data_IF_424255705528
#
_entry.id   IF_424255705528
#
_cell.length_a   1.000
_cell.length_b   1.000
_cell.length_c   1.000
_cell.angle_alpha   90.00
_cell.angle_beta   90.00
_cell.angle_gamma   90.00
#
_symmetry.space_group_name_H-M   'P 1'
#
loop_
_entity.id
_entity.type
_entity.pdbx_description
1 polymer ?
#
# COMPACT_ATOMS: atom_id res chain seq x y z
N UNK A 1 -6.66 -14.52 -27.65
CA UNK A 1 -8.28 -15.04 -26.90
C UNK A 1 -9.71 -13.56 -26.77
N UNK A 2 -10.19 -13.98 -26.05
CA UNK A 2 -11.62 -13.18 -26.13
C UNK A 2 -11.11 -11.92 -24.82
N UNK A 3 -11.26 -10.22 -25.37
CA UNK A 3 -11.21 -9.37 -24.62
C UNK A 3 -11.44 -9.64 -22.92
N UNK A 4 -12.50 -10.46 -22.72
CA UNK A 4 -13.19 -10.74 -21.33
C UNK A 4 -12.47 -11.75 -20.46
N UNK A 5 -11.85 -12.35 -21.38
CA UNK A 5 -10.46 -13.32 -20.91
C UNK A 5 -9.42 -13.01 -20.50
N UNK A 6 -8.99 -11.63 -20.93
CA UNK A 6 -7.92 -11.29 -20.23
C UNK A 6 -8.04 -9.97 -19.14
N UNK A 7 -9.71 -9.50 -19.36
CA UNK A 7 -10.00 -8.65 -18.11
C UNK A 7 -9.83 -9.65 -16.67
N UNK A 8 -10.74 -10.99 -16.89
CA UNK A 8 -10.83 -12.00 -16.14
C UNK A 8 -9.51 -12.03 -15.57
N UNK A 9 -8.16 -12.74 -16.25
CA UNK A 9 -6.97 -13.35 -15.73
C UNK A 9 -6.22 -11.90 -14.87
N UNK A 10 -6.40 -10.68 -15.61
CA UNK A 10 -5.99 -9.43 -14.92
C UNK A 10 -6.51 -9.00 -13.53
N UNK A 11 -8.10 -9.41 -13.73
CA UNK A 11 -8.91 -9.28 -12.17
C UNK A 11 -7.99 -10.45 -11.23
N UNK A 12 -7.90 -11.83 -11.89
CA UNK A 12 -7.05 -12.92 -11.21
C UNK A 12 -5.83 -12.52 -10.64
N UNK A 13 -5.07 -12.25 -11.58
CA UNK A 13 -3.74 -11.62 -10.94
C UNK A 13 -3.97 -10.70 -9.96
N UNK A 14 -4.43 -9.48 -9.55
CA UNK A 14 -4.63 -8.61 -8.84
C UNK A 14 -5.09 -9.14 -7.18
N UNK A 15 -6.21 -9.98 -7.77
CA UNK A 15 -7.03 -11.08 -6.79
C UNK A 15 -5.52 -12.03 -5.77
N UNK A 16 -4.42 -12.11 -6.32
CA UNK A 16 -3.74 -13.20 -5.36
C UNK A 16 -2.97 -12.44 -4.42
N UNK A 17 -3.13 -10.87 -4.26
CA UNK A 17 -2.85 -9.82 -3.31
C UNK A 17 -3.71 -10.31 -1.47
N UNK A 18 -4.84 -11.72 -2.32
CA UNK A 18 -5.46 -11.84 -1.15
C UNK A 18 -4.58 -12.89 -0.19
N UNK A 19 -4.18 -13.62 -1.19
CA UNK A 19 -2.97 -15.05 -0.44
C UNK A 19 -2.28 -14.75 0.54
N UNK A 20 -1.54 -13.26 0.56
CA UNK A 20 -0.87 -12.68 1.46
C UNK A 20 -1.35 -11.93 2.82
N UNK A 21 -2.51 -11.62 2.52
CA UNK A 21 -3.13 -10.80 4.01
C UNK A 21 -3.62 -11.50 4.75
N UNK A 22 -4.27 -12.63 5.01
CA UNK A 22 -4.47 -13.71 6.38
C UNK A 22 -3.71 -13.67 7.15
N UNK A 23 -2.15 -13.45 6.47
CA UNK A 23 -0.96 -13.51 7.84
C UNK A 23 -1.26 -12.14 9.02
N UNK A 24 -2.12 -11.22 8.74
CA UNK A 24 -2.49 -10.52 9.53
C UNK A 24 -3.26 -10.79 10.73
N UNK A 25 -4.34 -12.03 10.70
CA UNK A 25 -4.96 -12.77 11.70
C UNK A 25 -4.13 -13.80 12.51
N UNK A 26 -2.83 -13.86 12.12
CA UNK A 26 -2.12 -15.01 12.89
C UNK A 26 -1.62 -14.40 14.08
N UNK A 27 -2.15 -14.89 15.15
CA UNK A 27 -1.63 -14.03 16.86
C UNK A 27 -0.07 -14.71 16.43
N UNK A 28 0.06 -16.16 16.41
CA UNK A 28 1.31 -16.02 16.73
C UNK A 28 2.46 -16.59 15.79
N UNK A 29 2.61 -15.68 14.99
CA UNK A 29 4.11 -15.04 14.13
C UNK A 29 4.85 -14.98 14.31
N UNK A 30 6.27 -15.75 14.21
CA UNK A 30 7.30 -15.45 15.04
C UNK A 30 7.67 -14.19 14.61
N UNK A 31 8.47 -13.25 15.19
CA UNK A 31 8.91 -11.86 14.76
C UNK A 31 10.01 -12.01 13.35
N UNK A 32 10.64 -12.96 13.53
CA UNK A 32 11.51 -13.47 12.52
C UNK A 32 11.24 -13.28 11.18
N UNK A 33 9.83 -14.30 11.28
CA UNK A 33 8.90 -14.49 9.57
C UNK A 33 8.21 -12.99 9.17
N UNK A 34 8.05 -12.53 10.62
CA UNK A 34 7.35 -11.23 9.87
C UNK A 34 8.46 -10.35 9.46
N UNK A 35 9.46 -10.36 9.78
CA UNK A 35 10.61 -9.52 9.23
C UNK A 35 10.96 -10.00 7.97
N UNK A 36 11.22 -11.28 7.75
CA UNK A 36 11.84 -12.13 6.58
C UNK A 36 10.42 -12.20 5.37
N UNK A 37 9.38 -11.74 5.74
CA UNK A 37 8.07 -11.89 4.59
C UNK A 37 8.04 -10.86 3.88
N UNK A 38 8.25 -9.40 5.01
CA UNK A 38 8.10 -7.81 4.96
C UNK A 38 9.26 -7.39 4.25
N UNK A 39 10.69 -8.06 4.33
CA UNK A 39 11.73 -7.85 3.51
C UNK A 39 11.94 -8.38 1.97
N UNK A 40 11.12 -9.54 2.01
CA UNK A 40 11.32 -10.82 0.57
C UNK A 40 10.01 -9.80 -0.17
N UNK A 41 9.16 -9.57 0.64
CA UNK A 41 8.38 -8.22 -0.23
C UNK A 41 8.60 -7.02 -0.84
N UNK A 42 9.40 -6.60 0.23
CA UNK A 42 10.22 -5.23 0.03
C UNK A 42 11.21 -5.42 -1.30
N UNK A 43 12.33 -6.59 -1.14
CA UNK A 43 13.14 -6.72 -2.42
C UNK A 43 12.34 -7.22 -3.82
N UNK A 44 11.70 -7.76 -3.48
CA UNK A 44 10.65 -7.83 -4.93
C UNK A 44 10.30 -6.43 -5.80
N UNK A 45 9.55 -5.62 -4.73
CA UNK A 45 9.24 -4.22 -4.71
C UNK A 45 10.47 -3.68 -5.49
N UNK A 46 11.88 -3.93 -4.86
CA UNK A 46 12.90 -2.99 -5.24
C UNK A 46 13.41 -3.17 -6.68
N UNK A 47 12.95 -4.90 -6.92
CA UNK A 47 13.27 -5.77 -8.62
C UNK A 47 11.86 -4.91 -9.54
N UNK A 48 11.41 -4.96 -8.94
CA UNK A 48 9.98 -3.82 -9.78
C UNK A 48 10.27 -2.39 -10.18
N UNK A 49 10.79 -1.85 -9.28
CA UNK A 49 11.04 -0.63 -9.85
C UNK A 49 12.20 -0.32 -10.84
N UNK A 50 13.02 -1.46 -10.92
CA UNK A 50 14.47 -1.31 -11.80
C UNK A 50 13.29 -1.71 -13.04
N UNK A 51 12.53 -2.37 -12.99
CA UNK A 51 11.90 -3.45 -14.33
C UNK A 51 10.74 -2.23 -14.47
N UNK A 52 10.05 -1.58 -14.01
CA UNK A 52 9.38 -0.52 -14.45
C UNK A 52 9.87 0.84 -14.88
N UNK A 53 10.89 1.14 -14.23
CA UNK A 53 11.76 1.78 -15.13
C UNK A 53 12.41 2.12 -16.01
N UNK A 54 12.76 0.81 -16.50
CA UNK A 54 13.33 0.10 -17.56
C UNK A 54 12.29 0.32 -18.57
N UNK A 55 11.05 -0.49 -19.05
CA UNK A 55 9.91 -0.48 -19.35
C UNK A 55 9.46 0.94 -19.55
N UNK A 56 9.70 2.22 -18.43
CA UNK A 56 9.08 3.34 -19.03
C UNK A 56 9.93 3.68 -19.43
N UNK A 57 11.18 3.27 -19.52
CA UNK A 57 12.34 4.10 -20.59
C UNK A 57 12.56 4.11 -22.36
N UNK A 58 12.03 2.53 -22.44
CA UNK A 58 11.98 2.38 -23.71
C UNK A 58 11.43 3.11 -25.03
N UNK A 59 10.02 4.02 -24.70
CA UNK A 59 9.75 4.76 -25.39
C UNK A 59 10.54 6.31 -25.75
N UNK A 60 11.54 6.54 -24.67
CA UNK A 60 12.37 7.34 -24.70
C UNK A 60 13.47 7.09 -25.63
N UNK A 61 14.31 6.05 -25.16
CA UNK A 61 15.22 5.60 -26.00
C UNK A 61 15.07 5.94 -27.74
N UNK A 62 13.58 5.25 -28.10
CA UNK A 62 13.50 5.09 -29.56
C UNK A 62 12.98 6.72 -29.87
N UNK A 63 12.25 7.27 -28.90
CA UNK A 63 12.44 8.44 -29.48
C UNK A 63 13.83 9.67 -29.67
N UNK A 64 14.65 9.16 -28.61
CA UNK A 64 15.80 10.13 -28.58
C UNK A 64 16.61 9.50 -29.72
N UNK A 65 16.95 8.43 -30.58
CA UNK A 65 17.03 7.80 -31.55
C UNK A 65 16.59 8.61 -33.01
N UNK A 66 15.35 8.61 -33.02
CA UNK A 66 14.96 9.43 -33.79
C UNK A 66 15.23 10.72 -33.92
N UNK A 67 15.44 11.38 -32.91
CA UNK A 67 16.26 12.58 -32.47
C UNK A 67 17.55 13.12 -33.32
N UNK A 68 18.25 11.82 -32.73
CA UNK A 68 19.68 11.83 -33.15
C UNK A 68 20.20 11.30 -34.60
N UNK A 69 19.34 10.54 -35.36
CA UNK A 69 19.62 10.20 -36.23
C UNK A 69 18.69 10.54 -37.20
N UNK A 70 17.36 11.09 -37.38
CA UNK A 70 16.51 11.73 -38.24
C UNK A 70 16.28 12.97 -37.94
N UNK A 71 16.66 13.73 -36.99
CA UNK A 71 16.20 14.97 -36.65
C UNK A 71 15.46 15.57 -36.48
N UNK A 72 14.19 14.27 -36.17
CA UNK A 72 12.82 14.99 -36.18
C UNK A 72 12.64 13.61 -34.74
N UNK A 73 11.09 14.17 -34.23
CA UNK A 73 10.36 13.39 -32.82
C UNK A 73 11.07 14.47 -31.56
N UNK A 74 11.89 15.89 -31.82
CA UNK A 74 12.15 16.21 -30.98
C UNK A 74 11.13 16.70 -29.39
N UNK A 75 10.01 16.89 -30.15
CA UNK A 75 8.40 17.22 -29.49
C UNK A 75 8.01 15.86 -28.49
N UNK A 76 8.01 14.46 -29.23
CA UNK A 76 7.91 13.42 -28.51
C UNK A 76 8.81 13.00 -27.31
N UNK A 77 9.95 12.90 -27.68
CA UNK A 77 11.44 12.98 -26.46
C UNK A 77 11.46 14.34 -25.23
N UNK A 78 11.05 15.25 -25.36
CA UNK A 78 10.71 16.33 -24.36
C UNK A 78 9.53 15.83 -23.94
N UNK A 79 8.41 15.49 -24.35
CA UNK A 79 6.89 14.63 -23.46
C UNK A 79 7.26 13.73 -22.68
N UNK A 80 7.86 12.76 -22.94
CA UNK A 80 8.23 11.23 -22.97
C UNK A 80 8.95 11.54 -21.48
N UNK A 81 9.87 12.40 -21.86
CA UNK A 81 10.98 12.94 -20.76
C UNK A 81 10.60 13.41 -19.53
N UNK A 82 9.31 14.70 -20.06
CA UNK A 82 8.55 15.38 -18.88
C UNK A 82 7.48 14.20 -17.73
N UNK A 83 6.69 13.47 -18.90
CA UNK A 83 5.77 12.57 -18.28
C UNK A 83 6.68 11.44 -17.27
N UNK A 84 8.12 11.02 -17.62
CA UNK A 84 8.59 10.25 -16.53
C UNK A 84 8.65 10.91 -15.36
N UNK A 85 9.36 12.41 -15.87
CA UNK A 85 10.10 12.93 -14.60
C UNK A 85 9.06 13.66 -13.31
N UNK A 86 7.84 13.68 -14.57
CA UNK A 86 6.53 14.59 -13.42
C UNK A 86 5.67 12.87 -13.20
N UNK A 87 5.51 12.19 -13.65
CA UNK A 87 4.73 11.32 -12.84
C UNK A 87 5.75 10.38 -12.02
N UNK A 88 7.22 10.16 -11.74
CA UNK A 88 7.56 9.88 -11.00
C UNK A 88 7.69 10.98 -9.41
N UNK A 89 7.87 12.04 -9.69
CA UNK A 89 7.11 13.29 -8.68
C UNK A 89 5.87 12.72 -8.06
N UNK A 90 4.78 12.94 -8.99
CA UNK A 90 3.42 12.77 -8.92
C UNK A 90 3.27 11.61 -8.08
N UNK A 91 3.62 10.18 -8.55
CA UNK A 91 3.46 9.37 -7.95
C UNK A 91 4.19 9.42 -6.12
N UNK A 92 5.61 9.47 -5.95
CA UNK A 92 6.62 9.72 -4.73
C UNK A 92 5.68 10.68 -3.64
N UNK A 93 5.71 11.76 -4.43
CA UNK A 93 5.05 13.25 -3.55
C UNK A 93 4.17 13.26 -3.38
N UNK A 94 2.95 12.76 -4.11
CA UNK A 94 1.50 13.16 -4.08
C UNK A 94 1.19 11.79 -3.30
N UNK A 95 1.79 10.69 -3.22
CA UNK A 95 1.53 9.97 -1.92
C UNK A 95 2.08 10.52 -0.97
N UNK A 96 2.82 11.33 -0.57
CA UNK A 96 3.27 12.10 0.81
C UNK A 96 2.02 13.11 0.96
N UNK A 97 1.64 13.68 0.12
CA UNK A 97 0.75 15.05 0.47
C UNK A 97 -0.73 14.63 0.46
N UNK A 98 -0.95 12.83 -0.27
CA UNK A 98 -2.30 12.39 0.16
C UNK A 98 -2.12 11.80 1.91
N UNK A 99 -0.65 11.22 2.06
CA UNK A 99 -1.15 10.62 3.66
C UNK A 99 -1.56 12.04 4.63
N UNK A 100 -0.52 13.32 4.60
CA UNK A 100 -0.85 14.37 5.34
C UNK A 100 -2.23 14.98 5.08
N UNK A 101 -2.67 14.85 3.81
CA UNK A 101 -4.01 14.77 3.94
C UNK A 101 -5.46 14.30 4.46
N UNK A 102 -4.78 12.91 4.32
CA UNK A 102 -5.84 12.12 5.48
C UNK A 102 -5.56 11.91 6.85
N UNK A 103 -4.38 12.43 7.29
CA UNK A 103 -4.50 12.57 8.80
C UNK A 103 -4.66 13.33 9.36
N UNK A 104 -4.21 15.05 8.39
CA UNK A 104 -5.46 16.27 9.01
C UNK A 104 -6.91 16.35 9.25
N UNK A 105 -7.47 15.45 8.27
CA UNK A 105 -9.37 15.06 8.01
C UNK A 105 -9.19 14.04 9.05
N UNK A 106 -8.90 13.10 9.79
CA UNK A 106 -9.00 12.32 11.19
C UNK A 106 -9.20 12.78 11.99
N UNK A 107 -7.69 13.33 12.33
CA UNK A 107 -7.31 14.23 13.73
C UNK A 107 -8.36 15.34 13.83
N UNK A 108 -9.32 15.98 12.96
CA UNK A 108 -10.19 16.93 12.95
C UNK A 108 -11.40 16.28 13.46
N UNK A 109 -11.57 15.59 12.64
CA UNK A 109 -12.73 14.22 12.99
C UNK A 109 -12.88 13.89 14.44
N UNK A 110 -11.81 13.20 15.18
CA UNK A 110 -11.53 12.93 16.25
C UNK A 110 -12.20 13.84 16.92
N UNK A 111 -11.01 15.47 17.31
CA UNK A 111 -11.55 16.47 17.71
C UNK A 111 -13.13 17.05 17.79
N UNK A 112 -13.37 16.78 16.62
CA UNK A 112 -15.06 16.94 17.11
C UNK A 112 -16.05 16.01 17.63
N UNK A 113 -15.98 14.74 17.41
CA UNK A 113 -15.85 13.66 18.03
C UNK A 113 -15.87 13.99 19.32
N UNK A 114 -14.77 14.66 19.96
CA UNK A 114 -14.60 14.45 21.29
C UNK A 114 -15.19 15.41 22.03
N UNK A 115 -15.33 17.24 21.51
CA UNK A 115 -15.46 18.33 21.80
C UNK A 115 -17.53 17.59 21.80
N UNK A 116 -17.82 17.06 21.00
CA UNK A 116 -19.31 17.05 20.94
C UNK A 116 -19.50 15.60 22.04
N UNK A 117 -18.72 14.55 22.47
CA UNK A 117 -19.06 14.17 23.55
C UNK A 117 -19.04 14.94 25.15
N UNK A 118 -18.06 15.61 24.84
CA UNK A 118 -17.47 16.71 26.00
C UNK A 118 -18.68 17.62 26.42
N UNK A 119 -19.26 18.41 25.37
CA UNK A 119 -20.12 18.95 25.26
C UNK A 119 -21.17 18.01 25.97
N UNK A 120 -21.86 16.88 25.57
CA UNK A 120 -23.33 16.20 25.59
C UNK A 120 -22.66 15.58 26.69
N UNK A 121 -22.17 15.66 27.53
CA UNK A 121 -21.04 15.28 28.61
C UNK A 121 -21.55 16.16 30.15
N UNK A 122 -21.28 17.78 29.59
CA UNK A 122 -21.48 18.56 30.29
C UNK A 122 -23.20 18.98 30.25
N UNK A 123 -23.68 19.14 29.26
CA UNK A 123 -25.40 19.04 29.14
C UNK A 123 -26.42 18.47 29.88
N UNK A 124 -25.38 17.14 30.46
CA UNK A 124 -26.10 15.97 31.16
C UNK A 124 -26.14 16.04 32.77
N UNK A 125 -25.22 17.48 33.49
CA UNK A 125 -24.64 17.44 34.50
C UNK A 125 -26.15 18.56 35.27
N UNK A 126 -27.14 18.03 35.74
CA UNK A 126 -27.83 18.72 36.50
C UNK A 126 -27.49 18.98 37.97
N UNK A 127 -27.22 20.54 37.91
CA UNK A 127 -27.03 20.89 39.48
C UNK A 127 -27.43 19.69 40.58
N UNK A 128 -26.91 18.76 41.49
CA UNK A 128 -27.21 18.43 42.59
C UNK A 128 -27.70 19.10 43.60
N UNK A 129 -28.74 19.48 44.56
CA UNK A 129 -29.31 20.69 45.14
C UNK A 129 -27.87 20.45 46.41
N UNK A 130 -27.28 21.66 46.64
CA UNK A 130 -26.37 21.38 47.72
C UNK A 130 -27.40 21.54 49.41
N UNK A 131 -27.83 20.32 49.84
CA UNK A 131 -28.12 20.21 51.01
C UNK A 131 -26.58 20.29 52.18
N UNK A 132 -26.71 21.44 52.98
CA UNK A 132 -25.92 22.11 54.18
C UNK A 132 -26.80 20.69 55.32
N UNK A 133 -25.89 20.17 55.72
CA UNK A 133 -26.41 19.71 57.44
C UNK A 133 -24.97 20.46 58.13
N UNK A 134 -24.95 20.94 58.77
CA UNK A 134 -24.07 21.53 60.13
C UNK A 134 -24.94 19.94 61.09
N UNK A 135 -23.94 18.69 61.32
CA UNK A 135 -23.65 18.71 63.20
C UNK A 135 -22.73 17.63 62.93
N UNK A 136 -22.45 17.57 64.40
CA UNK A 136 -21.25 17.23 65.31
C UNK A 136 -21.29 15.54 65.21
N UNK A 137 -20.05 15.33 65.46
CA UNK A 137 -19.91 13.68 66.60
C UNK A 137 -19.88 12.38 66.27
N UNK A 138 -18.94 11.70 66.06
CA UNK A 138 -18.67 10.07 67.32
C UNK A 138 -19.87 9.01 66.27
N UNK A 139 -18.48 8.39 65.96
CA UNK A 139 -18.45 6.38 65.54
C UNK A 139 -19.28 5.39 65.00
N UNK A 140 -18.59 4.74 64.50
CA UNK A 140 -18.73 2.62 64.17
C UNK A 140 -19.06 2.81 63.10
N UNK A 141 -18.29 1.50 62.53
CA UNK A 141 -18.76 0.71 61.50
C UNK A 141 -20.13 0.72 60.59
N UNK A 142 -19.84 0.67 59.41
CA UNK A 142 -20.49 -0.06 58.65
C UNK A 142 -20.10 -0.04 57.01
N UNK A 143 -19.84 -1.11 56.97
CA UNK A 143 -19.71 -1.90 55.31
C UNK A 143 -19.71 -1.16 54.15
N UNK A 144 -19.40 -0.49 53.21
CA UNK A 144 -19.56 0.52 52.09
C UNK A 144 -18.63 -0.64 50.85
N UNK A 145 -19.69 -0.79 50.69
CA UNK A 145 -19.06 -1.52 49.12
C UNK A 145 -18.34 -0.84 47.97
N UNK A 146 -17.28 -0.68 47.89
CA UNK A 146 -16.28 0.04 47.01
C UNK A 146 -17.10 -0.34 45.49
N UNK A 147 -17.67 0.06 45.13
CA UNK A 147 -18.03 0.19 43.49
C UNK A 147 -16.56 0.56 42.96
N UNK A 148 -15.80 -0.52 42.41
CA UNK A 148 -14.51 -0.38 41.85
C UNK A 148 -15.03 0.14 40.00
N UNK A 149 -15.36 1.57 39.92
CA UNK A 149 -15.49 1.86 38.57
C UNK A 149 -14.04 1.80 37.99
N UNK A 150 -14.59 0.93 36.67
CA UNK A 150 -13.39 0.31 35.91
C UNK A 150 -12.81 1.25 35.54
N UNK A 151 -11.59 1.90 35.74
CA UNK A 151 -10.73 2.58 35.08
C UNK A 151 -10.67 1.83 33.49
N UNK A 152 -11.32 2.80 32.81
CA UNK A 152 -10.93 2.41 31.43
C UNK A 152 -9.62 3.15 31.30
N UNK A 153 -8.31 2.56 31.56
CA UNK A 153 -6.83 3.18 31.40
C UNK A 153 -6.88 3.59 30.07
N UNK A 154 -6.48 5.14 30.38
CA UNK A 154 -6.01 5.86 28.76
C UNK A 154 -5.24 4.95 27.90
N UNK A 155 -6.40 4.65 26.57
CA UNK A 155 -5.74 3.73 25.60
C UNK A 155 -4.09 4.79 25.33
N UNK A 156 -3.39 4.09 25.03
CA UNK A 156 -1.67 4.25 24.87
C UNK A 156 -1.61 5.65 23.57
N UNK A 157 -1.33 6.69 24.19
CA UNK A 157 -1.31 7.79 22.86
C UNK A 157 0.18 7.67 22.49
N UNK A 158 -0.05 7.25 21.54
CA UNK A 158 1.51 7.25 20.39
C UNK A 158 1.74 8.45 20.18
N UNK A 159 3.45 7.98 20.24
CA UNK A 159 4.62 9.45 20.57
C UNK A 159 3.78 10.07 19.30
N UNK A 160 4.12 11.82 19.02
CA UNK A 160 4.22 12.50 18.28
C UNK A 160 4.65 12.17 16.71
N UNK A 161 4.38 11.70 16.21
CA UNK A 161 5.21 11.28 14.65
C UNK A 161 5.02 9.73 14.59
N UNK A 162 4.67 8.44 15.12
CA UNK A 162 4.30 7.57 15.04
C UNK A 162 3.15 7.16 13.60
N UNK A 163 2.92 6.96 12.60
CA UNK A 163 2.07 6.58 11.65
C UNK A 163 1.49 5.18 12.32
N UNK A 164 -0.03 5.50 12.96
CA UNK A 164 -0.71 3.82 13.58
C UNK A 164 -0.65 3.17 12.11
N UNK A 165 -0.81 1.84 12.99
CA UNK A 165 -0.41 0.31 11.61
C UNK A 165 -0.94 0.24 10.96
N UNK A 166 -2.51 0.77 11.52
CA UNK A 166 -3.74 0.44 10.23
C UNK A 166 -3.07 1.83 9.03
N UNK A 167 -3.36 2.71 9.70
CA UNK A 167 -2.57 3.97 8.68
C UNK A 167 -1.35 3.03 7.79
N UNK A 168 -0.56 2.98 8.11
CA UNK A 168 1.07 2.33 7.17
C UNK A 168 0.33 1.45 6.54
N UNK A 169 -0.38 0.60 7.09
CA UNK A 169 -1.03 -1.43 5.90
C UNK A 169 -2.08 -0.41 4.90
N UNK A 170 -2.81 0.97 5.26
CA UNK A 170 -3.79 1.79 4.23
C UNK A 170 -2.86 2.57 3.03
N UNK A 171 -2.03 3.03 3.50
CA UNK A 171 -0.79 3.70 3.05
C UNK A 171 -0.25 3.05 2.04
N UNK A 172 0.85 1.32 2.51
CA UNK A 172 1.04 0.30 1.72
C UNK A 172 0.21 0.07 0.83
N UNK A 173 -0.94 -0.32 0.98
CA UNK A 173 -1.97 -0.83 -0.10
C UNK A 173 -2.52 0.34 -0.91
N UNK A 174 -2.58 1.49 -0.98
CA UNK A 174 -2.39 2.49 -1.73
C UNK A 174 -1.74 2.78 -2.82
N UNK A 175 -0.21 2.96 -1.86
CA UNK A 175 1.03 2.95 -2.85
C UNK A 175 1.04 1.27 -4.21
N UNK A 176 1.06 0.31 -3.48
CA UNK A 176 0.60 -1.11 -4.08
C UNK A 176 -0.45 -1.09 -5.07
N UNK A 177 -1.74 -0.67 -4.85
CA UNK A 177 -2.17 -0.32 -5.66
C UNK A 177 -2.58 0.41 -7.24
N UNK A 178 -1.62 1.61 -6.66
CA UNK A 178 -1.35 2.40 -7.72
C UNK A 178 0.12 2.07 -9.20
N UNK A 179 1.02 1.33 -8.11
CA UNK A 179 1.38 0.26 -9.09
C UNK A 179 0.72 -0.91 -9.59
N UNK A 180 -0.15 -1.51 -8.92
CA UNK A 180 -0.68 -2.76 -10.02
C UNK A 180 -1.69 -2.25 -10.92
N UNK A 181 -2.05 -0.73 -10.75
CA UNK A 181 -2.83 -0.01 -12.00
C UNK A 181 -1.67 -0.18 -13.10
N UNK A 182 -0.69 -0.39 -13.44
CA UNK A 182 0.67 -0.25 -14.05
C UNK A 182 0.84 -1.76 -14.75
N UNK A 183 0.73 -2.83 -13.75
CA UNK A 183 0.68 -3.77 -14.37
C UNK A 183 -0.61 -4.62 -15.33
N UNK A 184 -1.69 -4.10 -14.78
CA UNK A 184 -3.20 -4.25 -15.36
C UNK A 184 -2.84 -3.40 -16.63
N UNK A 185 -2.09 -2.18 -16.69
CA UNK A 185 -2.27 -1.99 -18.16
C UNK A 185 -1.11 -2.37 -19.12
N UNK A 186 -0.25 -2.82 -18.78
CA UNK A 186 0.60 -3.73 -19.28
C UNK A 186 0.41 -5.03 -19.33
N UNK A 187 -0.57 -5.86 -19.50
CA UNK A 187 -1.43 -7.10 -19.23
C UNK A 187 -2.77 -6.88 -20.35
N UNK A 188 -3.04 -5.79 -20.48
CA UNK A 188 -3.56 -5.21 -21.01
C UNK A 188 -3.21 -4.59 -22.63
N UNK A 189 -2.30 -3.85 -22.89
CA UNK A 189 -1.43 -3.67 -23.75
C UNK A 189 -1.17 -4.93 -24.60
N UNK A 190 -0.17 -5.73 -23.82
CA UNK A 190 0.16 -7.24 -24.53
C UNK A 190 -0.64 -7.83 -25.23
N UNK A 191 -1.77 -7.89 -24.62
CA UNK A 191 -3.04 -8.52 -25.31
C UNK A 191 -3.80 -8.21 -26.11
N UNK A 192 -3.85 -6.30 -26.59
CA UNK A 192 -4.31 -5.87 -27.11
C UNK A 192 -3.26 -5.48 -28.66
N UNK A 193 -2.23 -5.77 -28.45
CA UNK A 193 -1.23 -5.63 -29.68
C UNK A 193 -1.26 -7.65 -29.90
N UNK A 194 -2.20 -8.54 -29.18
CA UNK A 194 -1.65 -9.85 -30.03
C UNK A 194 -0.73 -10.62 -29.38
N UNK A 195 -0.01 -10.07 -28.46
CA UNK A 195 1.37 -11.03 -27.59
C UNK A 195 0.36 -11.52 -26.58
N UNK A 196 -0.51 -12.74 -27.06
CA UNK A 196 -1.17 -12.85 -25.92
C UNK A 196 -0.05 -13.88 -25.05
N UNK A 197 0.56 -14.56 -25.37
CA UNK A 197 1.69 -15.55 -24.80
C UNK A 197 2.52 -14.26 -23.59
N UNK A 198 3.04 -13.67 -23.84
CA UNK A 198 3.46 -12.57 -23.27
C UNK A 198 2.66 -11.92 -22.27
N UNK A 199 1.17 -12.02 -22.52
CA UNK A 199 0.07 -11.02 -20.91
C UNK A 199 -0.12 -12.35 -19.94
N UNK A 200 0.03 -13.77 -20.83
CA UNK A 200 -0.39 -15.22 -19.90
C UNK A 200 0.76 -15.11 -18.75
N UNK A 201 2.03 -14.69 -19.42
CA UNK A 201 3.51 -14.72 -18.93
C UNK A 201 3.64 -13.88 -17.79
N UNK A 202 3.31 -12.11 -18.15
CA UNK A 202 3.10 -11.39 -16.95
C UNK A 202 1.71 -11.63 -16.10
N UNK A 203 0.70 -12.33 -16.51
CA UNK A 203 -0.66 -12.90 -15.41
C UNK A 203 -0.21 -13.50 -14.60
N UNK A 204 0.91 -14.36 -14.63
CA UNK A 204 1.47 -15.32 -13.77
C UNK A 204 2.37 -14.91 -13.06
N UNK A 205 3.53 -13.97 -13.24
CA UNK A 205 4.60 -13.17 -12.41
C UNK A 205 4.29 -12.37 -11.93
N UNK A 206 3.29 -11.58 -12.36
CA UNK A 206 2.34 -10.38 -11.42
C UNK A 206 1.45 -10.49 -10.79
N UNK A 207 0.66 -12.15 -10.76
CA UNK A 207 0.16 -12.80 -10.23
C UNK A 207 1.06 -13.16 -8.56
N UNK A 208 1.84 -14.08 -8.85
CA UNK A 208 3.03 -14.47 -7.59
C UNK A 208 4.18 -13.42 -7.38
N UNK A 209 4.14 -12.19 -7.32
CA UNK A 209 4.17 -10.98 -7.05
C UNK A 209 3.82 -10.28 -5.66
N UNK A 210 2.12 -10.30 -6.78
CA UNK A 210 1.06 -9.57 -5.66
C UNK A 210 0.56 -10.59 -4.65
N UNK A 211 0.84 -11.70 -4.47
CA UNK A 211 0.46 -12.67 -3.45
C UNK A 211 1.79 -12.19 -2.13
N UNK A 212 3.25 -11.45 -2.76
CA UNK A 212 3.98 -11.19 -1.77
C UNK A 212 3.46 -9.91 -1.47
N UNK A 213 3.26 -9.08 -2.52
CA UNK A 213 2.93 -7.47 -1.43
C UNK A 213 1.60 -7.50 -0.53
N UNK A 214 0.86 -8.64 -0.47
CA UNK A 214 -0.05 -8.76 0.57
C UNK A 214 0.34 -9.08 1.76
N UNK A 215 1.62 -9.72 1.81
CA UNK A 215 2.66 -9.58 3.11
C UNK A 215 3.06 -8.39 3.53
N UNK A 216 3.19 -7.01 2.64
CA UNK A 216 3.95 -6.23 2.97
C UNK A 216 3.10 -5.26 3.46
N UNK A 217 1.31 -5.53 2.66
CA UNK A 217 0.37 -4.75 3.98
C UNK A 217 -0.18 -5.08 5.34
N UNK A 218 0.33 -6.56 5.30
CA UNK A 218 -0.08 -7.43 6.39
C UNK A 218 0.68 -6.98 7.59
N UNK A 219 2.03 -6.78 7.03
CA UNK A 219 3.32 -6.91 8.22
C UNK A 219 2.72 -5.76 9.24
N UNK A 220 2.53 -4.23 8.99
CA UNK A 220 1.75 -3.68 10.22
C UNK A 220 1.47 -4.07 11.29
N UNK A 221 0.14 -4.77 10.39
CA UNK A 221 -0.97 -4.99 11.60
C UNK A 221 -1.11 -6.25 12.33
N UNK A 222 -0.22 -6.80 12.01
CA UNK A 222 0.27 -8.23 12.49
C UNK A 222 0.68 -8.34 14.02
N UNK A 223 -0.42 -8.51 15.25
CA UNK A 223 -0.40 -8.29 16.57
C UNK A 223 -1.81 -7.34 16.75
N UNK A 224 -1.90 -6.53 15.87
CA UNK A 224 -2.83 -5.24 15.98
C UNK A 224 -4.61 -6.26 15.80
N UNK A 225 -5.44 -6.16 16.38
CA UNK A 225 -6.88 -6.31 16.24
C UNK A 225 -7.08 -5.84 15.13
N UNK A 226 -7.25 -6.45 13.59
CA UNK A 226 -8.59 -6.52 12.41
C UNK A 226 -9.08 -6.81 12.38
N UNK A 227 -10.15 -6.24 11.34
CA UNK A 227 -11.50 -6.71 11.32
C UNK A 227 -11.37 -7.19 9.84
N UNK A 228 -12.32 -8.21 9.09
CA UNK A 228 -12.09 -8.73 8.20
C UNK A 228 -12.20 -7.97 6.87
N UNK A 229 -14.00 -7.17 7.26
CA UNK A 229 -14.02 -5.60 6.32
C UNK A 229 -12.79 -4.88 5.95
N UNK A 230 -11.76 -4.55 6.83
CA UNK A 230 -10.96 -3.95 6.86
C UNK A 230 -9.62 -4.66 5.67
N UNK A 231 -9.30 -5.89 6.17
CA UNK A 231 -8.49 -6.16 5.14
C UNK A 231 -9.36 -6.68 4.14
N UNK A 232 -10.15 -7.21 3.47
CA UNK A 232 -10.99 -7.42 2.15
C UNK A 232 -10.49 -5.46 1.47
N UNK A 233 -10.84 -4.42 2.18
CA UNK A 233 -10.83 -3.73 1.55
C UNK A 233 -9.36 -2.91 1.49
N UNK A 234 -8.58 -3.41 2.32
CA UNK A 234 -7.11 -3.09 1.69
C UNK A 234 -6.51 -4.21 0.30
N UNK A 235 -7.19 -5.41 -0.07
CA UNK A 235 -6.61 -6.18 -0.84
C UNK A 235 -7.27 -5.89 -1.96
N UNK A 236 -8.62 -4.90 -2.18
CA UNK A 236 -9.15 -4.48 -2.52
C UNK A 236 -8.50 -3.17 -3.26
N UNK A 237 -7.91 -2.27 -2.56
CA UNK A 237 -7.05 -1.28 -2.55
C UNK A 237 -5.64 -1.41 -2.96
N UNK A 238 -5.61 -2.85 -2.65
CA UNK A 238 -3.50 -2.92 -3.51
C UNK A 238 -4.23 -3.90 -5.22
N UNK A 239 -5.15 -4.56 -4.88
CA UNK A 239 -4.83 -5.78 -6.42
C UNK A 239 -6.29 -5.40 -7.29
N UNK A 240 -7.42 -4.41 -6.47
CA UNK A 240 -8.12 -4.29 -7.83
C UNK A 240 -7.98 -3.41 -8.92
N UNK A 241 -6.87 -2.39 -8.60
CA UNK A 241 -6.34 -1.43 -9.44
C UNK A 241 -6.12 -2.38 -10.96
N UNK A 242 -5.07 -3.59 -10.49
CA UNK A 242 -4.61 -4.57 -11.66
C UNK A 242 -6.19 -4.92 -13.19
N UNK A 243 -7.45 -5.09 -12.33
CA UNK A 243 -8.42 -5.15 -12.76
C UNK A 243 -9.10 -3.82 -13.56
N UNK A 244 -8.51 -2.48 -13.37
CA UNK A 244 -8.83 -1.41 -13.61
C UNK A 244 -7.85 -0.91 -15.09
N UNK A 245 -6.73 -1.41 -14.70
CA UNK A 245 -5.31 -1.30 -15.79
C UNK A 245 -5.69 -2.08 -16.88
N UNK A 246 -5.85 -3.45 -16.64
CA UNK A 246 -6.19 -3.96 -17.77
C UNK A 246 -7.25 -3.82 -18.43
N UNK A 247 -8.49 -3.50 -18.27
CA UNK A 247 -9.39 -2.55 -18.59
C UNK A 247 -8.89 -1.84 -19.89
N UNK A 248 -8.38 -0.59 -19.00
CA UNK A 248 -7.62 0.67 -19.55
C UNK A 248 -6.64 0.06 -20.97
N UNK A 249 -5.98 -0.76 -20.46
CA UNK A 249 -4.59 -1.70 -21.31
C UNK A 249 -5.34 -1.95 -22.66
N UNK A 250 -6.41 -2.63 -22.44
CA UNK A 250 -7.22 -3.12 -23.47
C UNK A 250 -7.68 -1.83 -24.60
N UNK A 251 -8.04 -0.85 -23.80
CA UNK A 251 -8.13 0.35 -25.18
C UNK A 251 -8.07 1.43 -25.41
N UNK A 252 -6.28 1.58 -24.76
CA UNK A 252 -5.62 2.80 -24.73
C UNK A 252 -3.99 2.73 -25.05
N UNK A 253 -3.63 2.88 -26.11
CA UNK A 253 -2.74 2.15 -27.04
C UNK A 253 -1.40 3.92 -26.70
N UNK A 254 -1.65 4.95 -26.11
CA UNK A 254 -0.72 5.54 -26.07
C UNK A 254 0.12 5.60 -25.36
N UNK A 255 1.52 5.95 -26.39
CA UNK A 255 3.10 5.61 -25.19
C UNK A 255 2.79 6.73 -24.03
N UNK A 256 2.13 7.50 -24.51
CA UNK A 256 2.10 9.08 -23.26
C UNK A 256 1.43 8.27 -21.73
N UNK A 257 0.20 7.61 -22.66
CA UNK A 257 -0.24 7.11 -20.95
C UNK A 257 0.47 6.44 -20.59
N UNK A 258 0.94 5.11 -21.56
CA UNK A 258 2.00 4.00 -20.74
C UNK A 258 3.39 4.99 -19.92
N UNK A 259 3.66 5.57 -19.95
CA UNK A 259 4.96 6.17 -19.96
C UNK A 259 4.31 6.86 -18.20
N UNK A 260 3.36 7.44 -18.29
CA UNK A 260 2.83 8.64 -17.53
C UNK A 260 2.26 7.63 -16.11
N UNK A 261 1.86 6.41 -16.35
CA UNK A 261 1.44 5.68 -15.69
C UNK A 261 2.51 4.41 -15.11
N UNK A 262 3.24 4.22 -16.24
CA UNK A 262 4.65 3.05 -15.07
C UNK A 262 5.84 4.41 -14.32
N UNK A 263 5.75 5.72 -14.66
CA UNK A 263 6.44 6.84 -14.15
C UNK A 263 5.67 6.67 -12.76
N UNK A 264 4.30 6.91 -12.62
CA UNK A 264 3.37 6.79 -11.27
C UNK A 264 3.62 5.86 -10.28
N UNK A 265 3.55 4.27 -10.82
CA UNK A 265 4.13 3.27 -10.17
C UNK A 265 5.62 3.01 -10.17
N UNK A 266 6.65 3.79 -10.45
CA UNK A 266 7.80 3.66 -9.86
C UNK A 266 7.65 5.08 -8.95
N UNK A 267 7.14 5.86 -8.92
CA UNK A 267 7.34 6.98 -7.96
C UNK A 267 6.43 6.20 -6.78
N UNK A 268 5.34 5.32 -6.75
CA UNK A 268 4.73 4.94 -5.60
C UNK A 268 5.69 3.93 -4.64
N UNK A 269 6.11 2.83 -5.79
CA UNK A 269 7.51 1.93 -5.25
C UNK A 269 8.29 2.68 -4.43
N UNK A 270 9.01 3.68 -4.85
CA UNK A 270 10.06 4.15 -4.39
C UNK A 270 9.32 4.87 -2.68
N UNK A 271 8.07 5.41 -2.55
CA UNK A 271 7.51 6.12 -1.29
C UNK A 271 7.05 4.87 -0.79
N UNK A 272 6.59 3.73 -1.29
CA UNK A 272 6.42 2.47 0.15
C UNK A 272 7.30 1.60 0.31
N UNK A 273 8.77 1.51 -0.80
CA UNK A 273 9.82 0.69 0.06
C UNK A 273 10.58 1.69 0.77
N UNK A 274 10.39 3.22 0.69
CA UNK A 274 10.92 4.12 1.76
C UNK A 274 10.41 3.69 3.18
N UNK A 275 8.84 3.58 2.96
CA UNK A 275 8.07 2.91 4.21
C UNK A 275 8.54 1.50 5.17
N UNK A 276 8.18 0.76 4.11
CA UNK A 276 9.00 -0.38 4.65
C UNK A 276 10.08 -0.74 5.29
N UNK A 277 11.49 0.01 4.44
CA UNK A 277 12.87 -0.07 5.15
C UNK A 277 12.33 0.53 6.00
N UNK A 278 12.02 1.83 6.37
CA UNK A 278 11.94 2.24 7.54
C UNK A 278 11.56 1.31 8.89
N UNK A 279 10.52 1.04 8.49
CA UNK A 279 9.84 0.01 9.12
C UNK A 279 11.23 -1.41 9.89
N UNK A 280 11.61 -1.97 8.82
CA UNK A 280 13.23 -2.50 8.97
C UNK A 280 13.79 -2.36 9.84
N UNK A 281 14.22 -0.54 9.66
CA UNK A 281 15.52 -0.21 10.79
C UNK A 281 14.68 -0.21 12.49
N UNK A 282 13.55 -0.92 12.57
CA UNK A 282 13.23 -0.95 13.98
C UNK A 282 13.02 -2.39 14.64
N UNK A 283 14.17 -3.57 13.75
CA UNK A 283 14.22 -5.03 13.96
C UNK A 283 15.63 -4.97 14.26
N UNK A 284 15.99 -5.84 15.46
CA UNK A 284 17.52 -6.22 15.79
C UNK A 284 17.93 -7.30 15.22
N UNK A 285 17.82 -7.41 13.87
CA UNK A 285 18.25 -8.63 13.00
C UNK A 285 18.71 -8.48 11.49
N UNK A 286 19.58 -7.91 11.50
CA UNK A 286 20.35 -7.09 10.00
C UNK A 286 20.19 -8.15 8.83
N UNK A 287 20.93 -9.55 9.39
CA UNK A 287 20.73 -10.52 8.87
C UNK A 287 19.92 -10.94 7.92
N UNK A 288 18.80 -11.17 8.99
CA UNK A 288 17.23 -11.24 8.51
C UNK A 288 16.36 -10.50 7.35
N UNK A 289 17.01 -9.15 7.60
CA UNK A 289 16.33 -8.12 6.94
C UNK A 289 17.45 -8.13 5.33
N UNK A 290 18.37 -8.37 5.50
CA UNK A 290 19.35 -8.32 3.90
C UNK A 290 19.11 -9.99 3.29
N UNK A 291 18.60 -11.13 4.02
CA UNK A 291 18.37 -12.43 3.62
C UNK A 291 16.88 -11.97 3.04
N UNK A 292 16.07 -11.48 3.40
CA UNK A 292 14.50 -11.28 2.54
C UNK A 292 14.35 -10.29 1.70
N UNK A 293 15.48 -9.17 1.33
CA UNK A 293 15.43 -8.39 0.58
C UNK A 293 16.02 -9.02 -0.50
N UNK A 294 17.48 -9.86 -0.36
CA UNK A 294 17.97 -10.42 -1.52
C UNK A 294 18.00 -11.43 -2.03
N UNK A 295 16.22 -12.68 -1.37
CA UNK A 295 15.56 -13.39 -1.48
C UNK A 295 14.50 -12.37 -2.61
N UNK A 296 13.97 -11.78 -2.02
CA UNK A 296 12.86 -11.24 -2.41
C UNK A 296 13.46 -10.61 -4.08
N UNK A 297 14.31 -10.15 -4.21
CA UNK A 297 14.93 -9.05 -5.25
C UNK A 297 15.09 -10.06 -6.47
N UNK A 298 15.69 -11.62 -6.02
CA UNK A 298 16.40 -12.52 -6.75
C UNK A 298 15.01 -13.23 -7.42
N UNK A 299 13.84 -13.46 -6.64
CA UNK A 299 12.96 -13.41 -6.80
C UNK A 299 12.04 -12.90 -7.67
N UNK A 300 11.92 -11.75 -7.58
CA UNK A 300 11.59 -10.63 -8.62
C UNK A 300 11.91 -11.40 -9.99
N UNK A 301 13.50 -10.56 -9.84
CA UNK A 301 14.26 -10.91 -11.11
C UNK A 301 14.30 -12.70 -11.97
N UNK A 302 14.12 -13.50 -11.15
CA UNK A 302 13.52 -14.63 -11.40
C UNK A 302 12.59 -15.18 -12.31
N UNK A 303 11.63 -14.32 -12.02
CA UNK A 303 9.82 -14.19 -12.40
C UNK A 303 10.18 -13.51 -14.07
N UNK A 304 11.14 -12.97 -13.75
CA UNK A 304 11.36 -11.58 -15.15
C UNK A 304 12.15 -12.46 -16.72
N UNK A 305 13.51 -13.49 -15.56
CA UNK A 305 13.96 -14.47 -16.45
C UNK A 305 12.93 -15.56 -17.05
N UNK A 306 12.19 -16.10 -16.19
CA UNK A 306 10.70 -17.20 -17.26
C UNK A 306 10.15 -15.94 -17.61
N UNK A 307 9.59 -14.90 -17.69
CA UNK A 307 9.25 -14.05 -18.24
C UNK A 307 9.43 -14.27 -19.72
N UNK A 308 10.94 -13.59 -19.83
CA UNK A 308 11.80 -13.10 -20.97
C UNK A 308 12.09 -14.88 -21.49
N UNK A 309 11.99 -15.85 -21.34
CA UNK A 309 12.08 -17.20 -21.43
C UNK A 309 11.29 -17.87 -22.19
N UNK A 310 9.88 -17.17 -21.61
CA UNK A 310 8.98 -17.05 -22.46
C UNK A 310 8.31 -17.10 -23.68
N UNK A 311 9.40 -15.82 -24.15
CA UNK A 311 9.54 -14.82 -25.73
C UNK A 311 8.65 -13.58 -25.59
N UNK A 312 8.95 -13.00 -24.18
CA UNK A 312 8.40 -11.65 -23.83
C UNK A 312 9.52 -11.16 -24.03
#
# INVERSE_FOLDING_TARGET
>A
MPAGTIILLGAFAGLTIFLGLPIAFLKHVPQSLKIFLSMLATGVLIFLLYDVIQQATEPINAALDQLRTQHTGAGTFFLDVFLLTFGIGLGSVGLVYFNSFIFKRRLHKKTLTTEAITAASLSQQEPTPIVNTHDDTSTKHGSAAVLTASRVGPAAVLPKGEIAPHTLALLIATGIGLHNFSEGLAIGQSAAVGAIQLAVVLIIGFGLHNMTEGFGIAGPLTGQRVSWKFIVLLGLIGGGPTFLGTIVGTISHSPAVFILFLALAAGAIIYVVAELLGVAKRFKSPELVMWGLLIGFLLGYATDLLVTFGGA
#
